data_IF_546173766627
#
_entry.id   IF_546173766627
#
_cell.length_a   1.000
_cell.length_b   1.000
_cell.length_c   1.000
_cell.angle_alpha   90.00
_cell.angle_beta   90.00
_cell.angle_gamma   90.00
#
_symmetry.space_group_name_H-M   'P 1'
#
loop_
_entity.id
_entity.type
_entity.pdbx_description
1 polymer ?
#
# COMPACT_ATOMS: atom_id res chain seq x y z
N UNK A 1 28.31 22.67 8.09
CA UNK A 1 29.42 23.21 9.05
C UNK A 1 29.14 23.05 10.42
N UNK A 2 28.17 24.10 11.39
CA UNK A 2 28.18 23.84 12.63
C UNK A 2 27.85 22.44 13.33
N UNK A 3 27.42 21.63 12.51
CA UNK A 3 26.64 20.47 13.00
C UNK A 3 27.57 19.36 13.82
N UNK A 4 28.61 19.52 13.07
CA UNK A 4 30.00 18.43 13.60
C UNK A 4 30.62 19.18 14.94
N UNK A 5 30.83 20.23 15.15
CA UNK A 5 31.58 20.41 16.09
C UNK A 5 31.01 20.42 17.53
N UNK A 6 29.58 19.92 17.20
CA UNK A 6 28.91 19.98 19.26
C UNK A 6 28.87 18.52 19.47
N UNK A 7 29.20 17.87 18.38
CA UNK A 7 28.96 16.11 18.76
C UNK A 7 30.65 15.63 19.25
N UNK A 8 31.29 16.68 19.33
CA UNK A 8 32.54 16.24 19.75
C UNK A 8 33.01 16.75 21.33
N UNK A 9 32.02 18.24 21.54
CA UNK A 9 31.96 18.49 22.98
C UNK A 9 31.30 18.18 23.90
N UNK A 10 30.48 17.01 23.83
CA UNK A 10 29.54 16.49 24.60
C UNK A 10 30.35 14.99 25.10
N UNK A 11 31.66 14.23 24.16
CA UNK A 11 32.19 13.25 24.20
C UNK A 11 33.27 13.43 25.23
N UNK A 12 33.62 14.70 25.79
CA UNK A 12 34.74 14.22 26.43
C UNK A 12 34.47 14.91 27.55
N UNK A 13 33.07 15.35 28.03
CA UNK A 13 32.90 15.43 29.67
C UNK A 13 32.09 14.17 30.24
N UNK A 14 31.59 13.42 29.37
CA UNK A 14 30.74 12.17 29.83
C UNK A 14 32.08 11.31 30.60
N UNK A 15 32.71 11.25 29.67
CA UNK A 15 33.88 10.24 30.33
C UNK A 15 34.58 10.54 31.61
N UNK A 16 34.36 11.49 32.13
CA UNK A 16 35.11 11.71 33.67
C UNK A 16 33.64 11.78 34.93
N UNK A 17 32.93 12.32 34.58
CA UNK A 17 31.64 11.96 35.39
C UNK A 17 31.58 10.16 35.44
N UNK A 18 31.19 9.36 34.59
CA UNK A 18 31.44 8.00 34.60
C UNK A 18 31.73 7.27 35.27
N UNK A 19 32.96 7.39 35.74
CA UNK A 19 34.03 6.96 36.39
C UNK A 19 33.74 6.71 38.16
N UNK A 20 33.14 8.02 38.59
CA UNK A 20 32.70 8.35 39.79
C UNK A 20 31.68 8.16 40.05
N UNK A 21 31.19 7.58 39.63
CA UNK A 21 29.07 7.04 39.92
C UNK A 21 29.47 5.81 41.06
N UNK A 22 28.85 5.80 42.14
CA UNK A 22 28.82 4.60 43.21
C UNK A 22 28.12 3.95 42.26
N UNK A 23 28.63 2.05 42.71
CA UNK A 23 28.27 0.97 42.07
C UNK A 23 26.72 0.43 42.07
N UNK A 24 26.53 1.59 43.63
CA UNK A 24 24.82 1.35 42.94
C UNK A 24 24.05 2.43 42.16
N UNK A 25 24.39 3.20 41.78
CA UNK A 25 24.25 4.39 40.70
C UNK A 25 24.53 3.28 38.97
N UNK A 26 25.70 2.69 38.32
CA UNK A 26 25.58 2.07 37.47
C UNK A 26 24.74 0.60 37.22
N UNK A 27 24.43 0.10 38.32
CA UNK A 27 23.76 -1.44 38.38
C UNK A 27 22.10 -0.80 37.69
N UNK A 28 21.65 0.47 38.75
CA UNK A 28 20.39 1.22 37.83
C UNK A 28 20.05 1.51 36.73
N UNK A 29 21.81 2.28 36.47
CA UNK A 29 21.58 2.71 34.68
C UNK A 29 21.20 1.70 33.47
N UNK A 30 21.93 0.22 34.58
CA UNK A 30 22.08 -1.12 33.16
C UNK A 30 20.60 -1.67 33.27
N UNK A 31 20.10 -1.50 34.69
CA UNK A 31 18.49 -2.50 34.85
C UNK A 31 17.53 -1.22 33.83
N UNK A 32 17.71 -0.44 33.86
CA UNK A 32 16.91 0.80 33.48
C UNK A 32 17.11 0.86 31.71
N UNK A 33 18.17 0.34 31.40
CA UNK A 33 18.36 0.70 29.86
C UNK A 33 18.27 -1.33 29.71
N UNK A 34 17.97 -2.04 29.94
CA UNK A 34 17.32 -3.39 29.82
C UNK A 34 16.17 -3.55 29.50
N UNK A 35 15.33 -2.86 30.76
CA UNK A 35 13.81 -2.60 30.94
C UNK A 35 13.05 -1.68 29.89
N UNK A 36 13.79 -0.80 29.50
CA UNK A 36 13.48 0.07 28.33
C UNK A 36 13.62 -0.88 26.77
N UNK A 37 13.95 -1.71 27.01
CA UNK A 37 14.83 -2.53 25.33
C UNK A 37 13.54 -3.71 25.60
N UNK A 38 13.21 -4.39 26.68
CA UNK A 38 12.42 -5.24 26.59
C UNK A 38 10.82 -4.70 26.61
N UNK A 39 10.39 -3.46 26.26
CA UNK A 39 9.34 -2.43 26.34
C UNK A 39 9.03 -2.30 25.02
N UNK A 40 10.12 -2.06 24.39
CA UNK A 40 9.85 -1.74 23.09
C UNK A 40 9.59 -2.57 21.83
N UNK A 41 9.42 -4.16 21.96
CA UNK A 41 9.14 -5.32 21.75
C UNK A 41 7.19 -5.87 21.33
N UNK A 42 6.52 -4.90 21.88
CA UNK A 42 5.24 -5.25 22.36
C UNK A 42 4.57 -4.35 21.40
N UNK A 43 4.68 -3.38 20.65
CA UNK A 43 3.92 -2.15 19.67
C UNK A 43 4.09 -2.84 18.20
N UNK A 44 4.62 -4.37 17.77
CA UNK A 44 4.10 -4.99 16.49
C UNK A 44 2.22 -5.17 16.81
N UNK A 45 1.71 -3.77 16.18
CA UNK A 45 0.22 -4.01 16.20
C UNK A 45 0.36 -5.09 15.04
N UNK A 46 -0.52 -5.92 14.91
CA UNK A 46 -0.82 -6.99 13.84
C UNK A 46 -1.33 -5.97 12.76
N UNK A 47 -1.07 -5.18 11.66
CA UNK A 47 -1.79 -5.01 10.43
C UNK A 47 -3.24 -5.44 10.24
N UNK A 48 -4.37 -4.82 10.75
CA UNK A 48 -5.62 -5.37 10.49
C UNK A 48 -5.67 -5.53 9.37
N UNK A 49 -6.03 -6.76 8.44
CA UNK A 49 -6.38 -7.04 7.56
C UNK A 49 -7.49 -5.95 7.67
N UNK A 50 -7.96 -5.05 6.57
CA UNK A 50 -9.28 -4.08 6.54
C UNK A 50 -10.48 -5.24 6.26
N UNK A 51 -11.02 -5.38 6.71
CA UNK A 51 -12.18 -6.35 5.64
C UNK A 51 -13.22 -5.39 4.95
N UNK A 52 -13.04 -4.36 4.73
CA UNK A 52 -13.77 -3.90 3.95
C UNK A 52 -13.35 -3.47 2.50
N UNK A 53 -14.38 -2.94 1.26
CA UNK A 53 -14.19 -3.45 0.41
C UNK A 53 -12.66 -2.46 -0.01
N UNK A 54 -11.60 -3.28 -0.79
CA UNK A 54 -10.44 -2.26 -1.01
C UNK A 54 -10.63 -1.45 -1.76
N UNK A 55 -9.48 -0.85 -1.84
CA UNK A 55 -9.46 0.91 -2.82
C UNK A 55 -9.87 0.60 -4.17
N UNK A 56 -8.77 -0.07 -5.12
CA UNK A 56 -9.57 -0.99 -6.43
C UNK A 56 -10.63 -1.23 -6.55
N UNK A 57 -11.68 -2.18 -5.77
CA UNK A 57 -13.05 -2.50 -5.67
C UNK A 57 -13.91 -0.55 -5.23
N UNK A 58 -13.56 0.03 -4.69
CA UNK A 58 -14.34 0.94 -4.60
C UNK A 58 -14.00 1.85 -5.71
N UNK A 59 -13.05 1.92 -6.43
CA UNK A 59 -13.18 2.60 -7.71
C UNK A 59 -14.02 2.29 -8.92
N UNK A 60 -13.22 0.90 -8.96
CA UNK A 60 -14.33 0.18 -10.07
C UNK A 60 -15.81 0.26 -9.92
N UNK A 61 -16.05 0.46 -8.49
CA UNK A 61 -17.73 0.29 -8.80
C UNK A 61 -18.00 1.87 -8.18
N UNK A 62 -17.38 2.72 -8.17
CA UNK A 62 -17.84 4.38 -8.40
C UNK A 62 -17.67 4.51 -9.89
N UNK A 63 -19.63 5.42 -9.92
CA UNK A 63 -19.78 5.48 -11.05
C UNK A 63 -18.99 6.76 -11.71
N UNK A 64 -18.89 7.50 -10.34
CA UNK A 64 -17.91 8.73 -11.36
C UNK A 64 -16.61 8.60 -11.81
N UNK A 65 -15.50 7.23 -11.51
CA UNK A 65 -14.63 7.28 -11.80
C UNK A 65 -14.34 6.04 -12.85
N UNK A 66 -14.42 4.60 -12.00
CA UNK A 66 -13.98 2.90 -13.00
C UNK A 66 -15.47 2.96 -13.63
N UNK A 67 -16.45 3.20 -13.07
CA UNK A 67 -18.16 2.77 -13.71
C UNK A 67 -17.87 0.76 -13.76
N UNK A 68 -16.83 0.12 -13.59
CA UNK A 68 -16.76 -1.53 -14.32
C UNK A 68 -18.18 -2.17 -14.56
N UNK A 69 -18.99 -2.02 -13.54
CA UNK A 69 -20.32 -2.66 -13.12
C UNK A 69 -21.14 -2.33 -14.42
N UNK A 70 -20.96 -1.12 -14.82
CA UNK A 70 -22.28 -0.67 -16.05
C UNK A 70 -21.93 -1.83 -17.34
N UNK A 71 -20.57 -2.34 -17.33
CA UNK A 71 -20.48 -3.40 -18.72
C UNK A 71 -20.08 -4.53 -17.95
N UNK A 72 -19.41 -4.92 -17.08
CA UNK A 72 -18.83 -6.48 -16.31
C UNK A 72 -19.73 -6.76 -15.12
N UNK A 73 -20.24 -7.87 -15.54
CA UNK A 73 -20.39 -8.54 -14.00
C UNK A 73 -19.10 -8.95 -13.11
N UNK A 74 -19.59 -8.40 -11.69
CA UNK A 74 -18.19 -8.38 -10.74
C UNK A 74 -18.72 -9.26 -9.35
N UNK A 75 -18.15 -10.09 -9.03
CA UNK A 75 -18.75 -10.55 -7.49
C UNK A 75 -18.65 -9.46 -6.59
N UNK A 76 -20.01 -9.69 -5.81
CA UNK A 76 -20.18 -8.13 -4.87
C UNK A 76 -20.32 -6.60 -5.60
N UNK A 77 -20.64 -6.54 -6.42
CA UNK A 77 -21.28 -5.75 -7.11
C UNK A 77 -22.82 -6.00 -7.83
N UNK A 78 -23.68 -4.73 -7.37
CA UNK A 78 -25.20 -4.57 -7.64
C UNK A 78 -25.95 -3.82 -8.99
N UNK A 79 -26.09 -4.85 -9.45
CA UNK A 79 -27.19 -4.38 -10.52
C UNK A 79 -25.83 -3.78 -12.10
N UNK A 80 -25.45 -5.46 -12.34
CA UNK A 80 -24.08 -5.47 -13.34
C UNK A 80 -24.77 -5.18 -14.59
N UNK A 81 -24.28 -4.47 -15.56
CA UNK A 81 -24.26 -4.80 -17.03
C UNK A 81 -23.91 -5.77 -17.57
N UNK A 82 -24.49 -6.46 -19.14
CA UNK A 82 -23.58 -7.32 -19.95
C UNK A 82 -22.57 -7.12 -21.31
N UNK A 83 -22.04 -5.50 -21.72
CA UNK A 83 -21.78 -5.65 -22.48
C UNK A 83 -20.60 -5.98 -22.40
N UNK A 84 -19.62 -6.09 -21.59
CA UNK A 84 -18.85 -6.94 -21.31
C UNK A 84 -18.65 -8.48 -20.81
N UNK A 85 -17.39 -9.00 -20.73
CA UNK A 85 -17.44 -10.58 -20.48
C UNK A 85 -17.84 -10.15 -18.84
N UNK A 86 -18.35 -11.17 -18.10
CA UNK A 86 -17.87 -11.46 -16.97
C UNK A 86 -16.91 -11.48 -16.12
N UNK A 87 -16.56 -10.71 -15.45
CA UNK A 87 -14.66 -10.44 -14.66
C UNK A 87 -14.95 -11.39 -13.17
N UNK A 88 -14.42 -12.54 -14.01
CA UNK A 88 -13.95 -14.11 -13.15
C UNK A 88 -12.54 -14.33 -13.34
N UNK A 89 -11.89 -15.37 -12.13
CA UNK A 89 -10.68 -16.08 -12.80
C UNK A 89 -9.49 -15.28 -13.50
N UNK A 90 -9.71 -13.91 -13.45
CA UNK A 90 -8.69 -13.01 -13.89
C UNK A 90 -7.33 -13.16 -13.50
N UNK A 91 -6.94 -13.77 -13.10
CA UNK A 91 -5.32 -14.02 -12.58
C UNK A 91 -5.36 -15.20 -13.29
N UNK A 92 -6.16 -16.17 -13.88
CA UNK A 92 -5.99 -17.70 -14.44
C UNK A 92 -6.52 -16.62 -16.17
N UNK A 93 -6.56 -15.86 -16.15
CA UNK A 93 -6.93 -15.56 -17.73
C UNK A 93 -5.96 -14.37 -18.52
N UNK A 94 -5.21 -13.78 -17.63
CA UNK A 94 -4.22 -12.76 -17.45
C UNK A 94 -3.41 -12.74 -16.14
N UNK A 95 -2.44 -13.77 -16.33
CA UNK A 95 -1.27 -13.85 -15.62
C UNK A 95 -0.55 -13.19 -15.33
N UNK A 96 -0.09 -11.98 -16.27
CA UNK A 96 0.83 -10.92 -16.66
C UNK A 96 -0.07 -9.19 -16.18
N UNK A 97 0.26 -8.83 -14.64
CA UNK A 97 0.15 -8.24 -14.48
C UNK A 97 0.08 -6.79 -15.27
N UNK A 98 1.02 -6.63 -15.79
CA UNK A 98 1.56 -5.87 -16.62
C UNK A 98 0.08 -5.50 -17.64
N UNK A 99 0.11 -6.39 -17.97
CA UNK A 99 -0.56 -6.97 -19.30
C UNK A 99 -2.14 -6.23 -19.07
N UNK A 100 -3.06 -6.70 -18.05
CA UNK A 100 -3.98 -5.87 -17.59
C UNK A 100 -3.99 -4.73 -16.88
N UNK A 101 -2.79 -4.34 -16.59
CA UNK A 101 -2.48 -3.28 -16.44
C UNK A 101 -2.76 -2.23 -17.96
N UNK A 102 -2.14 -2.72 -18.90
CA UNK A 102 -2.79 -1.73 -20.80
C UNK A 102 -3.70 -1.99 -20.70
N UNK A 103 -4.58 -3.21 -20.69
CA UNK A 103 -5.66 -3.39 -20.91
C UNK A 103 -6.91 -2.30 -20.28
N UNK A 104 -6.52 -2.16 -19.41
CA UNK A 104 -7.30 -1.26 -18.27
C UNK A 104 -6.91 0.29 -18.97
N UNK A 105 -5.56 0.64 -19.19
CA UNK A 105 -5.36 1.91 -19.52
C UNK A 105 -5.24 1.83 -20.96
N UNK A 106 -5.87 1.48 -21.99
CA UNK A 106 -6.26 1.63 -23.14
C UNK A 106 -6.48 -0.22 -23.84
N UNK A 107 -7.32 -0.60 -24.13
CA UNK A 107 -8.20 -1.58 -24.76
C UNK A 107 -8.53 -1.52 -26.27
N UNK A 108 -8.31 -0.25 -26.40
CA UNK A 108 -8.56 0.06 -27.94
C UNK A 108 -7.36 -0.70 -28.35
N UNK A 109 -5.88 -0.64 -27.91
CA UNK A 109 -4.65 -0.91 -28.25
C UNK A 109 -4.47 -2.70 -29.06
N UNK A 110 -5.07 -3.23 -28.48
CA UNK A 110 -5.64 -4.76 -28.30
C UNK A 110 -6.62 -5.26 -29.14
N UNK A 111 -7.71 -4.67 -29.20
CA UNK A 111 -9.46 -4.46 -29.08
C UNK A 111 -9.56 -3.10 -29.47
N UNK A 112 -9.41 -2.83 -31.43
CA UNK A 112 -10.01 -1.11 -31.76
C UNK A 112 -11.27 -1.17 -31.49
N UNK A 113 -11.79 -2.23 -31.97
CA UNK A 113 -13.43 -2.64 -31.69
C UNK A 113 -14.34 -2.50 -30.35
N UNK A 114 -13.27 -2.27 -29.47
CA UNK A 114 -14.31 -2.42 -28.01
C UNK A 114 -14.95 -1.00 -27.74
N UNK A 115 -15.56 -0.87 -26.40
CA UNK A 115 -16.53 -0.03 -26.30
C UNK A 115 -16.37 0.34 -24.83
N UNK A 116 -15.17 -0.45 -24.43
CA UNK A 116 -14.24 -0.23 -23.03
C UNK A 116 -13.66 1.11 -23.02
N UNK A 117 -14.31 2.26 -22.12
CA UNK A 117 -13.24 3.38 -22.47
C UNK A 117 -11.96 3.11 -21.96
N UNK A 118 -10.64 3.84 -23.10
CA UNK A 118 -9.64 3.65 -22.77
C UNK A 118 -8.71 5.25 -21.58
N UNK A 119 -9.19 4.30 -20.07
CA UNK A 119 -9.47 4.89 -18.87
C UNK A 119 -7.92 5.69 -18.40
N UNK A 120 -6.71 5.21 -18.60
CA UNK A 120 -5.87 5.81 -18.75
C UNK A 120 -5.60 7.22 -19.37
N UNK A 121 -5.79 6.54 -21.03
CA UNK A 121 -5.41 7.55 -21.91
C UNK A 121 -6.21 9.06 -22.12
N UNK A 122 -7.32 8.50 -21.88
CA UNK A 122 -8.25 9.37 -21.49
C UNK A 122 -8.54 10.62 -19.93
N UNK A 123 -7.80 9.89 -19.01
CA UNK A 123 -7.29 10.16 -17.06
C UNK A 123 -8.89 10.72 -16.66
N UNK A 124 -9.19 9.49 -17.08
CA UNK A 124 -10.80 8.64 -16.56
C UNK A 124 -10.55 8.45 -15.38
N UNK A 125 -8.90 7.56 -15.04
CA UNK A 125 -8.32 7.24 -13.74
C UNK A 125 -7.09 7.39 -14.04
N UNK A 126 -6.47 7.93 -13.21
CA UNK A 126 -4.88 7.72 -12.65
C UNK A 126 -4.05 6.43 -13.04
N UNK A 127 -2.61 6.32 -12.94
CA UNK A 127 -1.98 5.30 -13.08
C UNK A 127 -1.95 4.62 -11.79
N UNK A 128 -2.26 5.01 -10.66
CA UNK A 128 -2.37 4.98 -9.16
C UNK A 128 -3.62 3.91 -9.05
N UNK A 129 -4.25 4.88 -9.52
CA UNK A 129 -6.03 4.07 -9.79
C UNK A 129 -5.90 3.16 -10.62
N UNK A 130 -5.35 2.87 -11.62
CA UNK A 130 -5.52 2.20 -12.71
C UNK A 130 -4.41 0.92 -11.77
N UNK A 131 -3.47 0.80 -10.83
CA UNK A 131 -2.98 0.01 -10.33
C UNK A 131 -3.77 -0.54 -9.47
N UNK A 132 -4.46 0.02 -8.53
CA UNK A 132 -5.34 -0.19 -7.64
C UNK A 132 -6.28 -1.20 -7.54
N UNK A 133 -7.17 -0.70 -9.09
CA UNK A 133 -8.04 -1.51 -9.79
C UNK A 133 -7.24 -2.80 -10.06
N UNK A 134 -6.57 -2.66 -10.77
CA UNK A 134 -5.81 -4.52 -11.44
C UNK A 134 -5.82 -5.32 -10.33
N UNK A 135 -4.63 -4.62 -9.24
CA UNK A 135 -4.86 -5.23 -8.02
C UNK A 135 -6.11 -6.07 -7.19
N UNK A 136 -6.82 -5.19 -7.35
CA UNK A 136 -8.50 -5.88 -7.23
C UNK A 136 -8.84 -7.16 -7.62
N UNK A 137 -8.82 -6.62 -9.40
CA UNK A 137 -9.44 -7.77 -10.23
C UNK A 137 -8.78 -9.06 -10.76
N UNK A 138 -7.29 -9.08 -9.55
CA UNK A 138 -6.78 -10.16 -9.62
C UNK A 138 -7.17 -11.08 -8.71
N UNK A 139 -8.17 -10.25 -7.97
CA UNK A 139 -8.57 -11.25 -6.47
C UNK A 139 -10.13 -11.99 -6.82
N UNK A 140 -10.30 -12.03 -8.19
CA UNK A 140 -11.98 -11.92 -9.04
C UNK A 140 -11.18 -13.71 -9.45
#
# INVERSE_FOLDING_TARGET
MAFMLFTSYIRKEDRHNFREMPLIAKLSIKTALVLALLTSAAFAAPAHAQSGPSEGQKLAFDRGKGNCLTCHVIKGGEYPGSLGPELVDIKSKYPSRDELVAIVFDETKRNPLTVMPPFGRNRILTETEINAVVDFLQTL
#
